data_IF_799297562957
#
_entry.id   IF_799297562957
#
_cell.length_a   1.000
_cell.length_b   1.000
_cell.length_c   1.000
_cell.angle_alpha   90.00
_cell.angle_beta   90.00
_cell.angle_gamma   90.00
#
_symmetry.space_group_name_H-M   'P 1'
#
loop_
_entity.id
_entity.type
_entity.pdbx_description
1 polymer ?
#
# COMPACT_ATOMS: atom_id res chain seq x y z
N UNK A 1 -5.23 24.31 -9.52
CA UNK A 1 -6.20 22.35 -9.58
C UNK A 1 -5.03 21.36 -9.09
N UNK A 2 -5.52 21.37 -7.68
CA UNK A 2 -4.42 20.10 -7.23
C UNK A 2 -4.60 18.47 -7.74
N UNK A 3 -3.84 18.17 -8.47
CA UNK A 3 -3.42 16.62 -8.77
C UNK A 3 -3.75 15.73 -7.47
N UNK A 4 -3.94 14.93 -7.94
CA UNK A 4 -3.91 13.71 -7.15
C UNK A 4 -4.19 13.42 -5.50
N UNK A 5 -5.62 13.28 -5.40
CA UNK A 5 -6.29 12.08 -4.67
C UNK A 5 -5.49 11.86 -3.20
N UNK A 6 -5.34 13.09 -2.06
CA UNK A 6 -5.53 12.60 -0.91
C UNK A 6 -6.13 11.61 -0.33
N UNK A 7 -5.53 10.20 -0.02
CA UNK A 7 -6.40 9.54 0.72
C UNK A 7 -6.98 9.97 1.85
N UNK A 8 -7.88 11.03 2.55
CA UNK A 8 -8.34 11.25 3.24
C UNK A 8 -7.76 10.74 4.62
N UNK A 9 -7.42 10.53 5.42
CA UNK A 9 -6.51 10.80 6.84
C UNK A 9 -5.05 9.79 6.74
N UNK A 10 -4.37 10.12 5.37
CA UNK A 10 -3.12 9.72 5.11
C UNK A 10 -1.94 10.84 5.21
N UNK A 11 -0.82 10.96 4.94
CA UNK A 11 0.44 11.76 4.37
C UNK A 11 1.32 10.87 3.22
N UNK A 12 0.93 9.34 3.23
CA UNK A 12 1.20 8.54 2.70
C UNK A 12 1.15 8.54 0.92
N UNK A 13 2.30 8.25 0.37
CA UNK A 13 2.47 8.43 -1.09
C UNK A 13 1.43 7.45 -2.07
N UNK A 14 0.72 7.89 -2.83
CA UNK A 14 0.02 7.14 -3.55
C UNK A 14 1.05 6.33 -5.14
N UNK A 15 1.40 5.40 -5.00
CA UNK A 15 2.33 5.10 -5.66
C UNK A 15 2.09 3.92 -7.00
N UNK A 16 1.90 4.62 -8.45
CA UNK A 16 1.75 4.36 -9.75
C UNK A 16 1.77 2.29 -9.70
N UNK A 17 2.59 2.05 -9.30
CA UNK A 17 3.18 0.61 -9.39
C UNK A 17 4.03 0.17 -7.72
N UNK A 18 3.77 -1.65 -7.82
CA UNK A 18 4.43 -2.02 -6.42
C UNK A 18 5.59 -2.22 -6.92
N UNK A 19 6.70 -1.93 -5.76
CA UNK A 19 8.27 -2.34 -5.95
C UNK A 19 8.66 -3.77 -5.28
N UNK A 20 9.42 -4.24 -5.86
CA UNK A 20 9.92 -5.43 -5.09
C UNK A 20 9.92 -5.75 -3.97
N UNK A 21 10.22 -4.62 -2.99
CA UNK A 21 10.42 -4.92 -1.68
C UNK A 21 9.41 -4.35 -1.14
N UNK A 22 7.51 -4.37 -1.22
CA UNK A 22 6.54 -4.06 -1.06
C UNK A 22 5.96 -4.83 -1.08
N UNK A 23 5.40 -5.41 0.35
CA UNK A 23 4.52 -6.47 0.53
C UNK A 23 3.15 -5.95 0.96
N UNK A 24 2.01 -6.87 0.47
CA UNK A 24 0.60 -6.60 0.99
C UNK A 24 0.31 -6.82 2.55
N UNK A 25 -0.93 -6.98 3.33
CA UNK A 25 -0.78 -7.46 4.62
C UNK A 25 -1.24 -8.79 4.18
N UNK A 26 -1.66 -9.38 3.38
CA UNK A 26 -1.80 -10.88 2.87
C UNK A 26 -0.76 -11.95 2.36
N UNK A 27 -0.16 -11.31 2.14
CA UNK A 27 1.48 -11.75 1.55
C UNK A 27 2.55 -11.96 3.18
N UNK A 28 2.20 -10.98 3.65
CA UNK A 28 2.82 -11.15 5.07
C UNK A 28 2.57 -11.93 6.24
N UNK A 29 1.24 -12.00 6.23
CA UNK A 29 0.53 -12.85 7.00
C UNK A 29 0.74 -14.35 6.30
N UNK A 30 1.07 -14.46 5.38
CA UNK A 30 1.34 -16.10 4.36
C UNK A 30 2.52 -16.60 4.69
N UNK A 31 3.58 -15.54 4.67
CA UNK A 31 4.59 -15.59 5.38
C UNK A 31 5.51 -15.80 6.36
N UNK A 32 4.02 -15.91 7.00
CA UNK A 32 4.17 -16.60 8.72
C UNK A 32 5.01 -15.33 9.90
N UNK A 33 4.91 -14.00 8.52
CA UNK A 33 5.86 -13.17 9.51
C UNK A 33 4.61 -11.96 10.34
N UNK A 34 5.27 -11.12 11.41
CA UNK A 34 4.59 -10.40 12.16
C UNK A 34 4.58 -8.96 11.29
N UNK A 35 2.78 -8.63 11.40
CA UNK A 35 3.05 -7.29 10.46
C UNK A 35 3.09 -6.48 11.32
N UNK A 36 3.74 -6.01 12.81
CA UNK A 36 4.41 -5.14 13.30
C UNK A 36 5.77 -4.87 13.02
N UNK A 37 6.58 -5.64 12.43
CA UNK A 37 7.94 -5.43 12.00
C UNK A 37 7.87 -4.46 10.47
N UNK A 38 6.37 -4.42 9.78
CA UNK A 38 6.47 -3.45 8.82
C UNK A 38 5.46 -2.12 8.95
N UNK A 39 5.92 -1.16 7.93
CA UNK A 39 5.23 -0.22 7.67
C UNK A 39 4.52 0.15 6.80
N UNK A 40 3.44 1.41 6.79
CA UNK A 40 3.04 1.45 5.41
C UNK A 40 3.94 2.29 4.93
N UNK A 41 4.54 1.72 3.74
CA UNK A 41 5.11 2.96 2.55
C UNK A 41 4.51 3.17 1.73
N UNK A 42 2.92 3.30 1.36
CA UNK A 42 2.28 4.01 0.50
C UNK A 42 0.93 3.13 0.23
N UNK A 43 -0.28 3.54 -0.71
CA UNK A 43 -1.04 2.58 -1.19
C UNK A 43 -0.95 2.84 -2.90
N UNK A 44 -1.33 1.60 -3.72
CA UNK A 44 -1.50 1.22 -4.72
C UNK A 44 -2.85 1.58 -5.45
N UNK A 45 -2.65 1.75 -6.69
CA UNK A 45 -4.40 1.97 -7.48
C UNK A 45 -4.44 0.67 -7.94
N UNK A 46 -5.92 0.06 -7.60
CA UNK A 46 -6.01 -1.16 -8.26
C UNK A 46 -7.88 -0.98 -8.95
N UNK A 47 -7.95 -1.50 -9.92
CA UNK A 47 -9.12 -1.63 -10.58
C UNK A 47 -9.89 -2.67 -10.21
N UNK A 48 -10.62 -2.88 -9.60
CA UNK A 48 -11.97 -3.69 -9.45
C UNK A 48 -12.95 -3.65 -9.58
N UNK A 49 -13.77 -4.39 -10.85
CA UNK A 49 -15.04 -4.26 -11.58
C UNK A 49 -15.61 -2.61 -11.94
N UNK A 50 -14.38 -1.88 -12.72
CA UNK A 50 -14.48 -0.90 -13.11
C UNK A 50 -14.38 0.12 -12.26
N UNK A 51 -14.18 0.40 -10.71
CA UNK A 51 -13.75 0.75 -9.53
C UNK A 51 -12.71 0.95 -9.18
N UNK A 52 -12.36 1.58 -8.96
CA UNK A 52 -10.87 2.59 -8.72
C UNK A 52 -10.54 2.75 -6.90
N UNK A 53 -9.83 1.48 -6.03
CA UNK A 53 -9.30 1.06 -5.04
C UNK A 53 -7.80 1.53 -4.66
N UNK A 54 -7.73 1.92 -3.55
CA UNK A 54 -6.36 1.74 -3.04
C UNK A 54 -5.96 0.92 -2.09
N UNK A 55 -4.92 0.43 -2.46
CA UNK A 55 -4.74 -0.98 -1.33
C UNK A 55 -3.35 -0.50 -0.67
N UNK A 56 -3.51 -0.98 0.66
CA UNK A 56 -1.86 -0.45 1.36
C UNK A 56 -1.04 -1.04 1.15
N UNK A 57 0.15 -0.45 0.85
CA UNK A 57 1.87 -1.81 0.71
C UNK A 57 2.51 -1.52 1.93
N UNK A 58 3.13 -2.38 2.27
CA UNK A 58 4.24 -2.32 3.18
C UNK A 58 5.73 -2.06 3.25
N UNK A 59 6.48 -2.11 4.02
CA UNK A 59 8.16 -2.41 3.87
C UNK A 59 8.33 -2.79 5.21
N UNK A 60 9.42 -3.68 4.93
CA UNK A 60 9.79 -3.88 6.31
C UNK A 60 10.89 -3.18 6.77
N UNK A 61 10.44 -2.76 8.73
CA UNK A 61 11.45 -1.79 9.15
C UNK A 61 12.76 -2.49 9.20
N UNK A 62 13.69 -1.59 8.40
CA UNK A 62 15.49 -2.08 8.90
C UNK A 62 15.55 -1.88 10.71
#
# INVERSE_FOLDING_TARGET
>A
MLKGHEILGTDKPILRERESNHFFLDEITQLNENPEHYEVAGYVQMTINKQIFYKPVYVKKG
#
